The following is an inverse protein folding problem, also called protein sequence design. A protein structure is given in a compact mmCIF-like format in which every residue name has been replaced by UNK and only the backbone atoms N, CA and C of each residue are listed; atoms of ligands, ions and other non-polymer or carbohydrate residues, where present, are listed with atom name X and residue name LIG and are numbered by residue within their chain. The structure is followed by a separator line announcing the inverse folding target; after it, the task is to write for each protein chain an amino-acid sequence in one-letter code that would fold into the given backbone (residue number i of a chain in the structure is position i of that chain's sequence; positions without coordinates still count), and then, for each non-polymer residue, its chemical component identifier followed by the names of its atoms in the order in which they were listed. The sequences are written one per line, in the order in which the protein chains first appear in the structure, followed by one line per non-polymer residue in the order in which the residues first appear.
data_IF_586228120395
#
_entry.id   IF_586228120395
#
_cell.length_a   1.000
_cell.length_b   1.000
_cell.length_c   1.000
_cell.angle_alpha   90.00
_cell.angle_beta   90.00
_cell.angle_gamma   90.00
#
_symmetry.space_group_name_H-M   'P 1'
#
loop_
_entity.id
_entity.type
_entity.pdbx_description
1 polymer ?
#
# COMPACT_ATOMS: atom_id res chain seq x y z
N UNK A 1 1.57 -22.84 -15.34
CA UNK A 1 0.37 -22.13 -15.75
C UNK A 1 0.90 -20.54 -15.02
N UNK A 2 0.42 -19.80 -16.19
CA UNK A 2 0.76 -18.80 -15.86
C UNK A 2 -0.15 -17.54 -14.32
N UNK A 3 0.35 -16.68 -13.49
CA UNK A 3 -0.29 -16.43 -13.14
C UNK A 3 -1.22 -14.75 -13.88
N UNK A 4 -2.74 -15.02 -13.21
CA UNK A 4 -3.62 -13.92 -14.49
C UNK A 4 -3.89 -13.15 -13.24
N UNK A 5 -3.74 -11.95 -13.69
CA UNK A 5 -4.44 -10.41 -13.36
C UNK A 5 -5.63 -10.61 -12.37
N UNK A 6 -6.04 -10.13 -11.33
CA UNK A 6 -7.61 -10.24 -10.65
C UNK A 6 -8.15 -9.77 -11.81
N UNK A 7 -9.32 -10.20 -12.25
CA UNK A 7 -10.37 -9.56 -13.03
C UNK A 7 -10.29 -7.55 -13.01
N UNK A 8 -10.62 -7.53 -11.78
CA UNK A 8 -10.93 -5.86 -11.88
C UNK A 8 -9.50 -5.38 -10.47
N UNK A 9 -8.98 -4.15 -10.99
CA UNK A 9 -7.58 -4.06 -10.27
C UNK A 9 -8.39 -3.17 -9.16
N UNK A 10 -8.14 -3.82 -7.86
CA UNK A 10 -8.30 -2.87 -6.46
C UNK A 10 -7.54 -2.53 -5.76
N UNK A 11 -7.47 -1.20 -4.80
CA UNK A 11 -6.71 -0.78 -4.08
C UNK A 11 -7.10 -0.52 -2.73
N UNK A 12 -6.27 -1.73 -2.25
CA UNK A 12 -6.02 -1.43 -0.77
C UNK A 12 -5.85 -0.92 0.27
N UNK A 13 -6.19 -0.12 1.12
CA UNK A 13 -5.60 0.87 2.02
C UNK A 13 -5.78 0.35 2.90
N UNK A 14 -4.27 -0.11 3.93
CA UNK A 14 -3.97 -0.13 5.08
C UNK A 14 -4.16 1.35 5.71
N UNK A 15 -4.98 1.53 6.32
CA UNK A 15 -5.19 3.31 6.69
C UNK A 15 -5.67 3.50 7.63
N UNK A 16 -4.74 3.19 8.98
CA UNK A 16 -4.66 3.07 10.14
C UNK A 16 -4.02 4.69 11.00
N UNK A 17 -2.59 4.54 9.57
CA UNK A 17 -1.67 5.43 9.43
C UNK A 17 -1.17 5.75 8.43
N UNK A 18 -2.16 6.00 7.50
CA UNK A 18 -2.36 6.57 6.13
C UNK A 18 -2.31 8.12 5.98
N UNK A 19 -1.77 8.85 5.38
CA UNK A 19 -1.42 10.22 6.06
C UNK A 19 -1.87 10.47 3.96
N UNK A 20 -1.93 9.83 3.20
CA UNK A 20 -2.10 10.04 1.61
C UNK A 20 -3.92 9.58 1.26
N UNK A 21 -5.21 9.56 2.17
CA UNK A 21 -6.00 9.07 1.75
C UNK A 21 -6.86 9.50 0.54
N UNK A 22 -6.82 10.95 0.41
CA UNK A 22 -7.49 11.90 -0.10
C UNK A 22 -6.91 11.72 -1.30
N UNK A 23 -5.57 11.49 -1.12
CA UNK A 23 -4.49 11.49 -3.34
C UNK A 23 -5.13 9.87 -3.63
N UNK A 24 -5.39 8.75 -2.70
CA UNK A 24 -5.50 7.49 -3.31
C UNK A 24 -7.16 8.10 -3.59
N UNK A 25 -8.23 8.40 -2.93
CA UNK A 25 -9.21 8.58 -3.75
C UNK A 25 -9.57 9.39 -5.04
N UNK A 26 -8.79 10.37 -4.52
CA UNK A 26 -9.17 11.45 -6.34
C UNK A 26 -8.38 10.22 -7.35
N UNK A 27 -7.35 9.49 -7.32
CA UNK A 27 -6.48 8.51 -8.61
C UNK A 27 -7.44 7.57 -8.70
N UNK A 28 -8.22 6.94 -7.72
CA UNK A 28 -9.08 5.74 -7.89
C UNK A 28 -10.44 5.93 -8.60
N UNK A 29 -10.74 7.60 -8.45
CA UNK A 29 -12.36 8.39 -8.84
C UNK A 29 -12.26 8.19 -10.07
N UNK A 30 -10.83 9.32 -10.49
CA UNK A 30 -10.48 9.15 -12.08
C UNK A 30 -10.16 7.91 -12.74
N UNK A 31 -9.10 6.99 -12.22
CA UNK A 31 -9.66 5.53 -13.25
C UNK A 31 -10.60 4.61 -13.08
N UNK A 32 -12.02 4.78 -12.04
CA UNK A 32 -12.72 4.15 -11.82
C UNK A 32 -12.39 2.94 -11.42
N UNK A 33 -11.63 2.76 -10.24
CA UNK A 33 -11.49 1.81 -9.54
C UNK A 33 -11.63 1.60 -8.20
N UNK A 34 -11.96 0.34 -7.76
CA UNK A 34 -12.56 0.21 -6.51
C UNK A 34 -11.67 0.33 -5.47
N UNK A 35 -12.01 1.08 -3.99
CA UNK A 35 -10.70 0.94 -2.74
C UNK A 35 -11.44 0.16 -1.68
N UNK A 36 -10.77 -0.70 -1.24
CA UNK A 36 -11.14 -0.67 0.31
C UNK A 36 -10.23 -0.49 1.15
N UNK A 37 -10.56 0.49 2.03
CA UNK A 37 -10.07 1.45 3.16
C UNK A 37 -10.51 0.31 4.45
N UNK A 38 -9.20 -0.06 4.56
CA UNK A 38 -9.13 -1.14 5.58
C UNK A 38 -8.28 -0.82 6.80
N UNK A 39 -9.40 -0.95 8.51
CA UNK A 39 -8.67 -0.17 9.46
C UNK A 39 -9.33 -0.86 10.96
N UNK A 40 -8.47 -1.27 11.74
CA UNK A 40 -9.12 -1.92 13.08
C UNK A 40 -9.65 -0.66 13.89
N UNK A 41 -9.80 0.48 13.67
CA UNK A 41 -10.79 1.54 14.35
C UNK A 41 -11.54 2.37 13.18
N UNK A 42 -12.34 2.90 13.38
CA UNK A 42 -13.62 3.35 12.90
C UNK A 42 -12.79 4.54 12.13
N UNK A 43 -12.94 4.83 10.43
CA UNK A 43 -12.42 5.75 9.66
C UNK A 43 -13.40 5.96 8.68
N UNK A 44 -13.73 7.84 8.28
CA UNK A 44 -14.74 8.33 7.72
C UNK A 44 -14.61 7.79 6.71
N UNK A 45 -15.16 7.56 5.34
CA UNK A 45 -14.54 7.46 3.95
C UNK A 45 -15.42 7.97 3.42
N UNK A 46 -14.98 9.14 2.20
CA UNK A 46 -16.07 9.59 0.90
C UNK A 46 -17.66 8.37 1.07
N UNK A 47 -18.67 9.10 1.02
CA UNK A 47 -19.63 8.40 0.18
C UNK A 47 -19.88 8.36 -1.86
N UNK A 48 -18.98 7.32 -2.03
CA UNK A 48 -18.74 7.06 -3.31
C UNK A 48 -18.83 5.47 -3.41
N UNK A 49 -19.79 5.39 -4.33
CA UNK A 49 -19.74 3.72 -4.70
C UNK A 49 -18.46 2.92 -4.92
N UNK A 50 -17.26 3.70 -5.63
CA UNK A 50 -15.80 2.76 -5.55
C UNK A 50 -15.25 2.58 -4.01
N UNK A 51 -15.83 3.71 -3.34
CA UNK A 51 -14.52 3.47 -2.01
C UNK A 51 -15.70 2.82 -0.73
N UNK A 52 -14.87 1.78 0.10
CA UNK A 52 -15.74 1.11 0.69
C UNK A 52 -14.91 0.49 1.77
N UNK A 53 -15.54 1.22 2.94
CA UNK A 53 -15.03 0.81 4.25
C UNK A 53 -15.00 -0.56 4.90
N UNK A 54 -13.77 -1.49 5.48
CA UNK A 54 -14.17 -2.68 6.47
C UNK A 54 -13.30 -2.37 7.20
N UNK A 55 -14.22 -2.72 8.48
CA UNK A 55 -14.09 -2.50 9.58
C UNK A 55 -12.92 -4.03 9.48
N UNK A 56 -11.94 -4.11 10.11
CA UNK A 56 -11.24 -5.40 10.31
C UNK A 56 -11.58 -6.20 11.72
N UNK A 57 -11.68 -5.62 12.58
CA UNK A 57 -12.25 -5.91 13.97
C UNK A 57 -11.08 -5.29 14.76
N UNK A 58 -10.76 -5.70 16.29
CA UNK A 58 -10.00 -5.02 16.60
C UNK A 58 -8.84 -6.18 17.04
N UNK A 59 -8.44 -6.86 16.26
CA UNK A 59 -7.31 -8.04 16.59
C UNK A 59 -5.94 -7.31 16.29
N UNK A 60 -5.09 -7.43 17.03
CA UNK A 60 -3.57 -6.66 16.18
C UNK A 60 -3.47 -7.05 14.77
N UNK A 61 -3.65 -8.03 14.30
CA UNK A 61 -3.16 -8.38 12.40
C UNK A 61 -4.29 -8.20 12.15
N UNK A 62 -5.56 -7.80 12.54
CA UNK A 62 -6.46 -7.67 11.67
C UNK A 62 -6.62 -7.55 10.31
N UNK A 63 -6.28 -5.66 10.28
CA UNK A 63 -6.31 -5.49 9.21
C UNK A 63 -5.14 -5.76 8.03
N UNK A 64 -4.42 -6.02 8.83
CA UNK A 64 -3.10 -6.86 7.71
C UNK A 64 -3.48 -8.22 6.88
N UNK A 65 -4.55 -9.31 8.07
CA UNK A 65 -4.99 -10.69 7.66
C UNK A 65 -5.84 -10.06 6.60
N UNK A 66 -6.80 -9.45 6.56
CA UNK A 66 -7.82 -9.28 5.65
C UNK A 66 -7.11 -8.50 4.64
N UNK A 67 -6.03 -7.76 3.88
CA UNK A 67 -5.29 -7.27 2.94
C UNK A 67 -4.80 -8.57 2.28
N UNK A 68 -3.79 -9.14 3.13
CA UNK A 68 -3.11 -10.16 2.52
C UNK A 68 -3.67 -11.19 2.39
N UNK A 69 -4.88 -11.33 2.47
CA UNK A 69 -5.45 -12.58 2.51
C UNK A 69 -6.42 -12.40 0.88
N UNK A 70 -6.68 -11.03 0.41
CA UNK A 70 -7.50 -10.96 -0.47
C UNK A 70 -6.60 -10.39 -1.90
N UNK A 71 -5.30 -9.73 -1.04
CA UNK A 71 -4.86 -9.01 -2.27
C UNK A 71 -3.76 -9.39 -3.22
N UNK A 72 -3.96 -9.82 -4.63
CA UNK A 72 -2.68 -10.58 -5.33
C UNK A 72 -2.69 -9.88 -6.57
N UNK A 73 -2.24 -10.27 -7.84
CA UNK A 73 -1.63 -10.10 -8.98
C UNK A 73 -2.70 -8.83 -9.45
N UNK A 74 -2.31 -7.60 -10.16
CA UNK A 74 -3.43 -6.66 -10.60
C UNK A 74 -3.66 -6.14 -9.26
N UNK A 75 -3.24 -5.74 -8.64
CA UNK A 75 -4.22 -5.46 -7.18
C UNK A 75 -3.11 -4.24 -6.73
N UNK A 76 -2.75 -3.08 -5.83
CA UNK A 76 -2.56 -2.12 -5.11
C UNK A 76 -2.82 -2.08 -3.80
N UNK A 77 -1.27 -2.25 -3.27
CA UNK A 77 -1.68 -1.57 -1.60
C UNK A 77 -1.20 -0.58 -1.19
N UNK A 78 -1.56 0.23 -0.65
CA UNK A 78 -0.61 1.04 -0.09
C UNK A 78 -0.54 1.03 1.54
N UNK A 79 1.00 0.87 1.76
CA UNK A 79 1.17 0.74 3.33
C UNK A 79 2.33 0.66 3.72
N UNK A 80 2.60 1.41 5.29
CA UNK A 80 4.11 1.75 5.69
C UNK A 80 4.56 0.63 6.55
N UNK A 81 3.42 -0.54 6.48
CA UNK A 81 3.90 -1.89 7.03
C UNK A 81 4.56 -3.04 6.35
N UNK A 82 5.86 -2.72 6.90
CA UNK A 82 6.84 -4.28 6.17
C UNK A 82 6.48 -5.60 5.98
N UNK A 83 5.85 -5.73 7.06
CA UNK A 83 5.69 -7.08 7.24
C UNK A 83 4.08 -7.23 6.33
N UNK A 84 3.26 -6.68 6.46
CA UNK A 84 2.37 -6.75 5.29
C UNK A 84 2.40 -6.16 3.56
N UNK A 85 3.49 -5.04 3.48
CA UNK A 85 4.05 -5.31 2.14
C UNK A 85 4.87 -6.41 1.39
N UNK A 86 5.53 -6.95 2.98
CA UNK A 86 6.51 -8.62 1.99
C UNK A 86 5.06 -9.70 1.86
N UNK A 87 4.18 -9.72 2.85
CA UNK A 87 3.23 -10.62 2.16
C UNK A 87 2.48 -10.22 1.02
N UNK A 88 1.90 -9.16 0.98
CA UNK A 88 1.17 -8.32 -0.68
C UNK A 88 2.31 -8.58 -1.81
N UNK A 89 3.19 -8.20 -1.81
CA UNK A 89 4.71 -8.16 -2.77
C UNK A 89 5.00 -9.97 -3.45
N UNK A 90 4.56 -10.73 -1.89
CA UNK A 90 4.87 -12.86 -2.35
C UNK A 90 3.56 -12.35 -3.06
N UNK A 91 2.79 -12.38 -2.66
CA UNK A 91 1.27 -12.70 -3.63
C UNK A 91 1.19 -12.30 -4.96
N UNK A 92 2.07 -11.32 -5.75
CA UNK A 92 2.26 -10.65 -6.85
C UNK A 92 1.11 -9.49 -6.88
N UNK A 93 1.07 -8.50 -5.63
CA UNK A 93 0.39 -7.35 -5.76
C UNK A 93 1.27 -6.34 -5.84
N UNK A 94 0.87 -5.05 -6.40
CA UNK A 94 1.87 -3.63 -6.35
C UNK A 94 1.52 -2.99 -5.12
N UNK A 95 2.99 -2.80 -4.32
CA UNK A 95 2.89 -1.80 -3.10
C UNK A 95 3.85 -0.91 -3.05
N UNK A 96 3.07 0.37 -2.59
CA UNK A 96 3.56 1.77 -2.22
C UNK A 96 3.58 2.07 -0.65
N UNK A 97 4.77 2.32 -0.77
CA UNK A 97 4.32 2.95 0.43
C UNK A 97 3.82 4.51 0.66
N UNK A 98 3.06 5.37 1.68
CA UNK A 98 3.07 6.77 1.95
C UNK A 98 3.65 7.74 1.18
N UNK A 99 4.59 7.53 1.38
CA UNK A 99 5.68 8.88 0.64
C UNK A 99 6.33 8.36 -1.12
N UNK A 100 5.64 7.39 -1.83
CA UNK A 100 5.59 7.07 -3.07
C UNK A 100 6.46 6.06 -3.56
N UNK A 101 7.12 5.68 -2.52
CA UNK A 101 8.29 4.24 -2.81
C UNK A 101 7.69 3.41 -2.85
N UNK A 102 7.84 2.28 -3.90
CA UNK A 102 7.40 1.19 -3.96
C UNK A 102 8.52 -0.27 -3.43
N UNK A 103 7.57 -1.01 -2.94
CA UNK A 103 8.10 -1.86 -2.46
C UNK A 103 8.70 -3.44 -3.01
N UNK A 104 9.80 -3.61 -3.22
CA UNK A 104 9.73 -5.24 -3.82
C UNK A 104 10.73 -5.98 -3.05
N UNK A 105 10.53 -7.24 -3.57
CA UNK A 105 11.23 -8.30 -2.29
C UNK A 105 12.95 -7.85 -1.87
N UNK A 106 13.54 -7.08 -2.56
CA UNK A 106 14.94 -6.85 -2.23
C UNK A 106 15.19 -5.75 -1.57
N UNK A 107 14.16 -4.68 -2.16
CA UNK A 107 13.61 -3.21 -1.09
C UNK A 107 13.25 -3.55 0.22
N UNK A 108 12.42 -4.23 0.62
CA UNK A 108 12.23 -4.84 1.90
C UNK A 108 12.96 -5.69 2.51
N UNK A 109 13.93 -6.86 1.98
CA UNK A 109 15.03 -7.20 2.08
C UNK A 109 16.15 -5.88 3.11
N UNK A 110 16.41 -4.90 2.49
CA UNK A 110 17.47 -3.92 2.83
C UNK A 110 16.82 -2.77 3.93
N UNK A 111 15.30 -2.84 3.72
CA UNK A 111 14.72 -2.08 4.84
C UNK A 111 14.86 -3.01 6.18
N UNK A 112 14.61 -3.84 6.00
CA UNK A 112 14.56 -4.74 7.55
C UNK A 112 16.23 -4.47 7.62
N UNK A 113 16.99 -4.73 7.09
CA UNK A 113 18.70 -4.85 7.24
C UNK A 113 18.36 -3.27 8.11
N UNK A 114 18.26 -2.39 7.43
CA UNK A 114 18.63 -0.71 8.05
C UNK A 114 17.85 -0.73 9.40
N UNK A 115 16.46 -1.12 9.28
CA UNK A 115 15.56 -1.18 11.00
C UNK A 115 16.41 -1.54 11.73
N UNK A 116 17.19 -3.21 11.79
CA UNK A 116 17.64 -3.57 12.53
C UNK A 116 18.79 -2.95 12.91
N UNK A 117 19.46 -2.16 12.38
CA UNK A 117 20.86 -1.88 12.71
C UNK A 117 20.00 -0.28 13.17
N UNK A 118 19.43 0.38 12.36
CA UNK A 118 18.57 1.63 13.71
C UNK A 118 18.43 1.43 14.59
N UNK A 119 17.81 -0.09 14.82
CA UNK A 119 17.36 -0.37 16.33
C UNK A 119 18.82 -0.46 17.30
N UNK A 120 19.31 -1.40 16.68
CA UNK A 120 20.88 -1.51 17.68
C UNK A 120 21.80 -0.53 17.99
N UNK A 121 21.31 0.55 16.84
CA UNK A 121 22.14 2.13 17.21
C UNK A 121 21.14 2.57 18.17
N UNK A 122 19.88 2.90 18.07
CA UNK A 122 19.07 3.38 19.50
C UNK A 122 19.47 2.69 20.77
N UNK A 123 19.18 1.88 20.52
CA UNK A 123 19.70 0.89 22.03
C UNK A 123 21.34 1.23 22.72
N UNK A 124 22.22 1.37 21.91
CA UNK A 124 23.31 1.91 22.27
C UNK A 124 23.30 3.22 22.45
N UNK A 125 22.53 4.15 22.31
CA UNK A 125 22.17 5.82 22.15
C UNK A 125 22.99 6.54 21.35
N UNK A 126 23.87 5.72 20.50
CA UNK A 126 24.23 6.90 19.08
C UNK A 126 23.83 6.86 18.23
N UNK A 127 22.05 7.04 17.75
CA UNK A 127 21.02 7.63 17.64
C UNK A 127 19.72 8.34 18.17
N UNK A 128 20.29 9.72 17.67
CA UNK A 128 19.76 10.52 18.53
C UNK A 128 18.33 11.44 17.70
N UNK A 129 16.94 11.24 17.72
CA UNK A 129 16.17 11.92 16.15
C UNK A 129 15.27 10.93 15.81
N UNK A 130 14.27 10.80 16.32
CA UNK A 130 13.32 10.10 15.06
C UNK A 130 13.36 10.36 13.43
N UNK A 131 12.27 9.22 12.78
CA UNK A 131 11.92 9.43 11.06
C UNK A 131 11.83 10.66 10.75
N UNK A 132 12.17 10.98 9.75
CA UNK A 132 11.82 12.08 9.15
C UNK A 132 10.13 12.07 8.78
N UNK A 133 9.70 13.73 9.05
CA UNK A 133 8.06 13.65 9.26
C UNK A 133 7.74 13.96 7.73
N UNK A 134 6.18 13.61 7.48
CA UNK A 134 5.36 13.55 5.94
C UNK A 134 5.72 14.83 5.56
N UNK A 135 6.27 15.29 3.99
CA UNK A 135 6.01 16.49 3.15
C UNK A 135 5.23 16.38 2.34
N UNK A 136 4.72 17.84 2.18
CA UNK A 136 4.07 17.98 0.57
C UNK A 136 4.59 17.49 -0.27
N UNK A 137 6.30 17.28 -0.64
CA UNK A 137 6.98 16.24 -1.67
C UNK A 137 6.57 14.98 -1.81
N UNK A 138 6.10 14.05 -0.45
CA UNK A 138 5.93 12.57 -0.31
C UNK A 138 4.32 12.60 -0.60
N UNK A 139 3.34 13.79 -0.74
CA UNK A 139 2.53 13.43 -1.31
C UNK A 139 2.08 13.52 -2.55
N UNK A 140 3.01 14.00 -3.54
CA UNK A 140 2.99 14.58 -5.13
C UNK A 140 4.06 13.14 -5.59
N UNK A 141 4.89 13.03 -4.54
CA UNK A 141 5.26 11.52 -5.25
C UNK A 141 4.78 10.58 -5.12
N UNK A 142 3.85 10.44 -4.45
CA UNK A 142 2.84 9.29 -4.14
C UNK A 142 1.63 9.18 -5.45
N UNK A 143 0.97 10.74 -5.40
CA UNK A 143 0.35 10.94 -6.39
C UNK A 143 1.01 10.18 -7.77
N UNK A 144 2.41 10.66 -8.20
CA UNK A 144 2.34 9.90 -9.46
C UNK A 144 2.73 8.76 -9.45
N UNK A 145 3.14 7.81 -8.35
CA UNK A 145 4.18 6.36 -7.80
C UNK A 145 2.40 5.98 -8.61
N UNK A 146 1.65 5.93 -7.40
CA UNK A 146 0.17 5.30 -7.66
C UNK A 146 -0.62 5.48 -9.04
N UNK A 147 -0.49 6.87 -9.82
CA UNK A 147 -1.01 7.42 -11.02
C UNK A 147 0.16 5.94 -12.19
N UNK A 148 1.18 6.12 -11.93
CA UNK A 148 1.96 5.51 -13.08
C UNK A 148 2.03 3.76 -12.74
N UNK A 149 1.77 3.52 -11.58
CA UNK A 149 1.29 1.96 -10.96
C UNK A 149 -0.55 1.56 -11.77
N UNK A 150 -0.87 2.31 -11.93
CA UNK A 150 -2.28 1.96 -12.63
C UNK A 150 -1.99 1.76 -13.58
N UNK A 151 -1.75 3.11 -14.30
CA UNK A 151 -1.21 2.95 -15.83
C UNK A 151 -0.15 1.17 -16.26
N UNK A 152 0.58 1.31 -15.00
CA UNK A 152 1.37 -0.19 -15.59
C UNK A 152 0.27 -0.97 -15.94
N UNK A 153 -0.70 -1.40 -14.77
CA UNK A 153 -1.23 -2.58 -14.92
C UNK A 153 -2.32 -2.53 -16.01
N UNK A 154 -2.96 -1.19 -15.92
CA UNK A 154 -3.79 -0.88 -17.33
C UNK A 154 -3.00 -1.53 -18.82
N UNK A 155 -1.72 -1.28 -18.93
CA UNK A 155 -0.97 -1.50 -19.68
C UNK A 155 -0.81 -3.44 -20.11
N UNK A 156 -0.28 -3.94 -19.20
CA UNK A 156 -0.80 -5.27 -18.94
C UNK A 156 -1.75 -6.22 -19.07
N UNK A 157 -2.94 -5.50 -18.56
CA UNK A 157 -4.11 -6.09 -18.93
C UNK A 157 -4.38 -6.14 -20.72
N UNK A 158 -4.17 -4.71 -20.74
CA UNK A 158 -4.36 -4.71 -22.67
C UNK A 158 -3.38 -5.89 -23.71
N UNK A 159 -2.21 -5.91 -22.89
CA UNK A 159 -1.36 -6.75 -23.67
C UNK A 159 -1.99 -8.21 -23.33
N UNK A 160 -2.03 -8.60 -22.28
CA UNK A 160 -3.13 -9.34 -22.02
C UNK A 160 -4.28 -10.28 -22.84
N UNK A 161 -4.90 -9.17 -23.44
CA UNK A 161 -6.18 -8.90 -24.11
C UNK A 161 -5.85 -9.35 -25.38
N UNK A 162 -4.86 -8.69 -25.91
CA UNK A 162 -4.13 -9.17 -27.54
C UNK A 162 -3.80 -10.51 -28.17
#
# INVERSE_FOLDING_TARGET
MTSVLNPTTRIYVDADACPVKDEIYRVAIRHGLPVSVVAGNFIRVPSDPLIERIAAGSGMDAADDWIAERAGKGDVVITSDIPLASRCVKAGAEVIAPNGKPFSEQSIGMTLAVRNLMTDLRSSGEVTGGPRGFAPRDRSAFLSALDQTIRRIQRQRADQRA
#
